data_IF_581361397966
#
_entry.id   IF_581361397966
#
_cell.length_a   1.000
_cell.length_b   1.000
_cell.length_c   1.000
_cell.angle_alpha   90.00
_cell.angle_beta   90.00
_cell.angle_gamma   90.00
#
_symmetry.space_group_name_H-M   'P 1'
#
loop_
_entity.id
_entity.type
_entity.pdbx_description
1 polymer ?
#
# COMPACT_ATOMS: atom_id res chain seq x y z
N UNK A 1 11.97 -1.63 -22.78
CA UNK A 1 10.91 -2.66 -22.46
C UNK A 1 10.16 -3.37 -23.89
N UNK A 2 10.02 -4.64 -23.90
CA UNK A 2 9.27 -5.42 -24.32
C UNK A 2 7.96 -5.37 -24.35
N UNK A 3 7.34 -5.09 -25.31
CA UNK A 3 5.74 -5.13 -25.09
C UNK A 3 5.11 -6.91 -24.60
N UNK A 4 4.21 -7.11 -24.20
CA UNK A 4 3.81 -8.44 -24.02
C UNK A 4 2.14 -8.10 -23.86
N UNK A 5 1.70 -9.20 -24.89
CA UNK A 5 0.53 -9.21 -25.17
C UNK A 5 -0.36 -10.62 -24.87
N UNK A 6 0.31 -11.29 -23.67
CA UNK A 6 -0.65 -12.13 -22.95
C UNK A 6 -0.45 -11.65 -21.35
N UNK A 7 -1.76 -11.00 -21.02
CA UNK A 7 -2.50 -10.37 -20.22
C UNK A 7 -1.98 -11.56 -18.72
N UNK A 8 -2.11 -13.26 -18.95
CA UNK A 8 -1.96 -13.55 -17.78
C UNK A 8 -0.63 -13.57 -17.14
N UNK A 9 0.78 -13.64 -18.53
CA UNK A 9 2.21 -13.16 -18.37
C UNK A 9 1.84 -11.98 -17.82
N UNK A 10 1.90 -10.77 -18.21
CA UNK A 10 1.62 -9.59 -17.43
C UNK A 10 1.47 -9.68 -15.98
N UNK A 11 0.38 -10.20 -15.85
CA UNK A 11 0.42 -10.29 -14.03
C UNK A 11 1.19 -10.93 -13.57
N UNK A 12 1.96 -11.77 -14.02
CA UNK A 12 3.13 -12.57 -13.07
C UNK A 12 4.22 -11.89 -13.31
N UNK A 13 4.89 -11.13 -14.56
CA UNK A 13 6.40 -10.67 -14.80
C UNK A 13 5.73 -9.32 -14.47
N UNK A 14 4.75 -8.39 -14.65
CA UNK A 14 5.36 -6.94 -14.99
C UNK A 14 4.57 -5.99 -14.14
N UNK A 15 3.15 -7.13 -13.61
CA UNK A 15 2.43 -6.43 -12.71
C UNK A 15 2.91 -6.02 -11.05
N UNK A 16 2.68 -5.22 -10.41
CA UNK A 16 2.97 -5.26 -8.50
C UNK A 16 1.34 -4.76 -8.49
N UNK A 17 1.07 -4.74 -6.71
CA UNK A 17 -0.25 -4.46 -6.13
C UNK A 17 -0.73 -3.09 -6.59
N UNK A 18 0.16 -1.89 -6.78
CA UNK A 18 -0.40 -1.06 -7.40
C UNK A 18 -1.18 -0.62 -8.23
N UNK A 19 -0.75 -2.22 -9.33
CA UNK A 19 -2.05 -2.05 -10.67
C UNK A 19 -3.47 -2.22 -10.26
N UNK A 20 -3.68 -2.94 -9.29
CA UNK A 20 -5.04 -3.22 -8.66
C UNK A 20 -5.51 -2.38 -8.50
N UNK A 21 -6.88 -1.82 -9.87
CA UNK A 21 -7.84 -1.10 -9.59
C UNK A 21 -9.01 -1.46 -8.77
N UNK A 22 -9.13 -2.39 -8.93
CA UNK A 22 -10.75 -2.54 -8.21
C UNK A 22 -10.66 -3.80 -6.62
N UNK A 23 -11.51 -4.26 -5.91
CA UNK A 23 -11.32 -4.82 -5.01
C UNK A 23 -12.52 -4.87 -4.12
N UNK A 24 -13.18 -6.47 -4.15
CA UNK A 24 -14.59 -6.69 -3.78
C UNK A 24 -14.62 -7.81 -2.79
N UNK A 25 -14.48 -7.47 -1.83
CA UNK A 25 -15.19 -8.71 -0.35
C UNK A 25 -16.78 -8.77 -0.15
N UNK A 26 -16.76 -10.06 -0.19
CA UNK A 26 -19.00 -10.76 -0.06
C UNK A 26 -19.38 -9.16 -0.50
N UNK A 27 -19.45 -9.26 -2.29
CA UNK A 27 -20.16 -8.09 -2.94
C UNK A 27 -19.71 -6.74 -2.02
N UNK A 28 -18.74 -6.06 -1.34
CA UNK A 28 -18.76 -4.96 -0.73
C UNK A 28 -17.66 -4.09 -1.59
N UNK A 29 -17.49 -3.08 -2.25
CA UNK A 29 -16.38 -2.75 -2.94
C UNK A 29 -15.55 -1.92 -1.81
N UNK A 30 -14.02 -2.17 -2.09
CA UNK A 30 -13.32 -2.23 -0.57
C UNK A 30 -12.20 -1.05 -1.31
N UNK A 31 -11.59 -1.41 -2.92
CA UNK A 31 -11.00 -0.24 -3.35
C UNK A 31 -11.89 -0.10 -4.76
N UNK A 32 -11.56 1.11 -5.22
CA UNK A 32 -11.99 1.69 -6.68
C UNK A 32 -10.82 2.21 -7.41
N UNK A 33 -10.32 2.38 -8.68
CA UNK A 33 -9.75 3.87 -9.12
C UNK A 33 -8.56 4.10 -8.48
N UNK A 34 -8.28 3.20 -7.94
CA UNK A 34 -6.66 2.66 -7.04
C UNK A 34 -6.83 3.11 -5.74
N UNK A 35 -8.38 3.51 -5.38
CA UNK A 35 -8.07 4.17 -3.92
C UNK A 35 -8.88 3.13 -2.97
N UNK A 36 -8.99 2.89 -1.74
CA UNK A 36 -9.13 2.16 -0.22
C UNK A 36 -10.99 3.12 -0.42
N UNK A 37 -11.77 2.70 0.04
CA UNK A 37 -12.52 3.38 0.29
C UNK A 37 -13.73 4.24 1.65
N UNK A 38 -12.67 2.94 2.42
CA UNK A 38 -13.16 2.82 3.58
C UNK A 38 -12.11 2.84 4.98
N UNK A 39 -11.21 3.83 4.67
CA UNK A 39 -10.04 3.70 5.70
C UNK A 39 -9.82 5.11 5.37
N UNK A 40 -9.71 5.68 7.06
CA UNK A 40 -9.00 7.08 6.77
C UNK A 40 -7.38 7.59 6.98
N UNK A 41 -7.03 7.42 6.04
CA UNK A 41 -5.82 7.80 5.95
C UNK A 41 -4.86 8.61 6.71
N UNK A 42 -5.31 9.70 6.98
CA UNK A 42 -5.10 10.89 7.94
C UNK A 42 -4.77 10.36 9.22
N UNK A 43 -5.39 9.35 9.57
CA UNK A 43 -6.06 8.92 11.17
C UNK A 43 -5.10 7.84 11.11
N UNK A 44 -4.52 6.65 10.01
CA UNK A 44 -3.55 5.85 9.80
C UNK A 44 -2.27 6.25 9.66
N UNK A 45 -1.69 7.06 8.87
CA UNK A 45 -0.77 8.21 8.82
C UNK A 45 -0.43 8.77 10.27
N UNK A 46 -0.79 9.56 11.00
CA UNK A 46 -1.24 9.81 12.49
C UNK A 46 -0.48 8.53 13.35
N UNK A 47 -1.12 7.75 13.10
CA UNK A 47 -1.13 6.08 14.26
C UNK A 47 0.74 5.35 13.99
N UNK A 48 0.97 5.32 12.32
CA UNK A 48 2.23 5.07 12.40
C UNK A 48 3.46 5.85 12.79
N UNK A 49 3.26 6.89 12.65
CA UNK A 49 3.80 8.30 12.76
C UNK A 49 4.24 7.93 14.49
N UNK A 50 2.94 8.33 15.42
CA UNK A 50 3.48 8.03 16.50
C UNK A 50 3.49 6.80 17.12
N UNK A 51 3.55 5.34 16.21
CA UNK A 51 4.32 4.10 16.73
C UNK A 51 5.53 4.06 16.51
N UNK A 52 6.00 4.58 15.32
CA UNK A 52 7.42 4.64 15.13
C UNK A 52 8.15 5.78 15.56
N UNK A 53 7.64 7.13 16.74
CA UNK A 53 8.29 7.67 17.62
C UNK A 53 8.00 6.80 18.53
N UNK A 54 7.48 6.43 19.11
CA UNK A 54 7.48 5.72 20.46
C UNK A 54 8.65 4.23 20.43
N UNK A 55 8.96 3.66 19.72
CA UNK A 55 9.70 2.56 18.87
C UNK A 55 11.22 3.36 18.96
N UNK A 56 11.28 4.43 18.47
CA UNK A 56 12.55 5.31 18.45
C UNK A 56 13.18 5.55 19.67
N UNK A 57 11.77 6.37 20.16
CA UNK A 57 12.27 6.55 21.99
C UNK A 57 12.61 5.47 22.96
N UNK A 58 11.74 4.12 22.82
CA UNK A 58 12.56 3.12 23.49
C UNK A 58 13.75 2.37 22.92
N UNK A 59 13.70 2.00 21.97
CA UNK A 59 14.75 1.28 21.34
C UNK A 59 16.13 1.98 21.52
N UNK A 60 16.39 3.29 21.73
CA UNK A 60 17.52 3.80 21.81
C UNK A 60 18.43 3.60 20.24
N UNK A 61 17.51 3.86 19.13
CA UNK A 61 17.40 3.75 18.06
C UNK A 61 17.76 5.46 17.26
N UNK A 62 19.31 5.40 17.25
CA UNK A 62 19.24 7.05 16.25
C UNK A 62 18.74 6.67 14.90
N UNK A 63 18.31 7.77 14.30
CA UNK A 63 17.38 7.84 12.85
C UNK A 63 18.74 8.94 12.61
N UNK A 64 19.12 7.98 11.21
CA UNK A 64 19.74 8.67 10.13
C UNK A 64 19.78 9.88 9.78
N UNK A 65 20.60 10.85 10.10
CA UNK A 65 20.44 12.32 8.78
C UNK A 65 20.67 11.62 7.34
N UNK A 66 19.57 11.88 6.56
CA UNK A 66 19.43 11.72 4.93
C UNK A 66 19.74 13.31 4.77
#
# INVERSE_FOLDING_TARGET
>A
MTPLNDPATAVVAGLDTSNVDSVIIAGRVMKRHGRLLHVDWDAVHRQVAESRDYVIAKSGFKVPKI
#
